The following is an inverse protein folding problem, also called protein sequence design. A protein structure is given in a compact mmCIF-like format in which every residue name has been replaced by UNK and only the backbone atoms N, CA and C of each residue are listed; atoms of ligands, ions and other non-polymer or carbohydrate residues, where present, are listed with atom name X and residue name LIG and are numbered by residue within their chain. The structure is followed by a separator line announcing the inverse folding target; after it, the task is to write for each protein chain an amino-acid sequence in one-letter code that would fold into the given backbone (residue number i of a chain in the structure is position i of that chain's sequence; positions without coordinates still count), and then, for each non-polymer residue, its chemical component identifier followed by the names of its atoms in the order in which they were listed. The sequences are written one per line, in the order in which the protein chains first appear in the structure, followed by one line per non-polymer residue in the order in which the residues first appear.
data_IF_051274284361
#
_entry.id   IF_051274284361
#
_cell.length_a   1.000
_cell.length_b   1.000
_cell.length_c   1.000
_cell.angle_alpha   90.00
_cell.angle_beta   90.00
_cell.angle_gamma   90.00
#
_symmetry.space_group_name_H-M   'P 1'
#
loop_
_entity.id
_entity.type
_entity.pdbx_description
1 polymer ?
#
# COMPACT_ATOMS: atom_id res chain seq x y z
N UNK A 1 -23.49 -0.36 -11.57
CA UNK A 1 -24.73 -1.05 -10.46
C UNK A 1 -23.57 -1.17 -9.07
N UNK A 2 -23.67 -0.57 -8.47
CA UNK A 2 -22.84 -0.38 -7.59
C UNK A 2 -22.82 -2.05 -6.29
N UNK A 3 -21.71 -2.44 -6.16
CA UNK A 3 -21.57 -3.92 -5.35
C UNK A 3 -21.78 -2.81 -4.01
N UNK A 4 -22.90 -3.75 -2.96
CA UNK A 4 -22.87 -3.27 -1.77
C UNK A 4 -21.92 -3.97 -0.89
N UNK A 5 -21.88 -3.40 0.32
CA UNK A 5 -21.02 -3.74 1.21
C UNK A 5 -20.57 -5.27 1.24
N UNK A 6 -21.95 -5.93 1.80
CA UNK A 6 -22.15 -7.07 1.74
C UNK A 6 -21.67 -8.37 1.22
N UNK A 7 -22.04 -7.79 -0.13
CA UNK A 7 -21.68 -9.08 -1.15
C UNK A 7 -19.98 -8.59 -1.72
N UNK A 8 -19.29 -7.47 -1.29
CA UNK A 8 -17.95 -7.30 -1.23
C UNK A 8 -16.90 -8.00 -0.29
N UNK A 9 -17.88 -7.66 1.24
CA UNK A 9 -17.44 -8.61 2.29
C UNK A 9 -17.27 -10.37 2.17
N UNK A 10 -18.10 -10.56 1.49
CA UNK A 10 -18.64 -12.09 1.38
C UNK A 10 -17.71 -12.66 0.39
N UNK A 11 -17.28 -11.95 -0.69
CA UNK A 11 -16.72 -12.41 -1.42
C UNK A 11 -15.47 -12.55 -0.91
N UNK A 12 -14.95 -11.60 0.34
CA UNK A 12 -13.43 -11.24 0.45
C UNK A 12 -13.42 -12.85 1.80
N UNK A 13 -14.98 -13.32 2.51
CA UNK A 13 -14.83 -13.83 3.14
C UNK A 13 -14.23 -14.99 2.61
N UNK A 14 -15.23 -15.28 1.38
CA UNK A 14 -14.64 -16.54 0.40
C UNK A 14 -13.23 -17.04 -0.09
N UNK A 15 -12.42 -16.09 -0.26
CA UNK A 15 -11.11 -15.92 -0.75
C UNK A 15 -10.03 -15.85 0.76
N UNK A 16 -10.61 -15.50 1.84
CA UNK A 16 -9.87 -15.70 2.70
C UNK A 16 -10.82 -16.44 4.06
N UNK A 17 -11.29 -17.43 3.89
CA UNK A 17 -12.10 -17.82 4.86
C UNK A 17 -11.21 -18.33 6.51
N UNK A 18 -9.72 -18.13 6.30
CA UNK A 18 -9.00 -18.22 7.83
C UNK A 18 -7.94 -16.45 8.07
N UNK A 19 -7.95 -16.29 9.23
CA UNK A 19 -7.44 -15.26 9.14
C UNK A 19 -5.58 -15.28 8.76
N UNK A 20 -5.37 -13.84 7.73
CA UNK A 20 -4.01 -14.41 7.39
C UNK A 20 -2.86 -13.67 8.53
N UNK A 21 -1.92 -13.63 8.87
CA UNK A 21 -1.09 -12.70 9.75
C UNK A 21 -0.35 -11.57 8.93
N UNK A 22 -0.19 -10.65 9.29
CA UNK A 22 0.65 -9.46 9.02
C UNK A 22 2.07 -9.41 9.71
N UNK A 23 2.93 -9.10 9.61
CA UNK A 23 4.00 -9.34 10.54
C UNK A 23 5.32 -8.41 9.05
N UNK A 24 6.14 -7.86 10.04
CA UNK A 24 7.03 -7.36 9.29
C UNK A 24 8.37 -8.29 9.14
N UNK A 25 9.21 -8.42 8.43
CA UNK A 25 10.52 -9.37 7.87
C UNK A 25 11.51 -8.31 6.99
N UNK A 26 12.71 -8.22 7.24
CA UNK A 26 13.28 -7.60 6.65
C UNK A 26 13.19 -6.39 5.77
N UNK A 27 12.35 -5.24 7.20
CA UNK A 27 12.01 -4.23 6.16
C UNK A 27 11.18 -4.15 4.94
N UNK A 28 10.08 -5.23 5.35
CA UNK A 28 9.20 -5.57 4.48
C UNK A 28 7.93 -6.13 5.15
N UNK A 29 7.14 -5.64 4.75
CA UNK A 29 5.24 -6.24 5.67
C UNK A 29 4.68 -7.46 4.33
N UNK A 30 4.91 -8.89 5.48
CA UNK A 30 4.30 -9.77 4.70
C UNK A 30 2.86 -9.71 4.85
N UNK A 31 2.45 -9.92 3.86
CA UNK A 31 0.98 -9.91 4.11
C UNK A 31 0.57 -11.08 3.13
N UNK A 32 -0.05 -11.96 3.68
CA UNK A 32 -0.73 -13.27 3.35
C UNK A 32 -2.26 -13.11 2.54
N UNK A 33 -2.81 -11.90 2.39
CA UNK A 33 -3.95 -11.54 1.54
C UNK A 33 -3.88 -11.38 0.65
N UNK A 34 -2.61 -10.66 0.17
CA UNK A 34 -1.91 -9.82 -1.40
C UNK A 34 -1.90 -10.90 -2.02
N UNK A 35 -1.72 -12.42 -1.60
CA UNK A 35 -0.72 -13.52 -2.44
C UNK A 35 -2.07 -15.01 -2.97
N UNK A 36 -3.59 -14.58 -1.96
CA UNK A 36 -4.79 -14.52 -2.12
C UNK A 36 -5.88 -13.95 -3.15
N UNK A 37 -5.33 -13.06 -3.01
CA UNK A 37 -6.00 -12.16 -3.44
C UNK A 37 -5.85 -11.66 -5.17
N UNK A 38 -4.82 -11.79 -5.41
CA UNK A 38 -4.43 -11.96 -6.58
C UNK A 38 -3.82 -10.57 -6.72
N UNK A 39 -3.69 -9.53 -5.92
CA UNK A 39 -3.32 -8.07 -6.50
C UNK A 39 -2.70 -8.03 -5.07
N UNK A 40 -1.85 -6.93 -5.47
CA UNK A 40 -0.75 -6.62 -4.43
C UNK A 40 -1.21 -5.52 -3.61
N UNK A 41 -2.65 -4.99 -3.73
CA UNK A 41 -3.82 -3.62 -3.27
C UNK A 41 -5.13 -4.31 -3.44
N UNK A 42 -5.72 -5.05 -3.48
CA UNK A 42 -6.68 -5.66 -4.18
C UNK A 42 -7.58 -4.71 -5.51
N UNK A 43 -8.75 -5.59 -5.72
CA UNK A 43 -9.36 -4.27 -6.86
C UNK A 43 -9.65 -3.16 -6.15
N UNK A 44 -9.59 -2.05 -6.50
CA UNK A 44 -10.00 -0.75 -6.17
C UNK A 44 -11.56 -0.71 -6.71
N UNK A 45 -11.88 0.28 -6.33
CA UNK A 45 -13.90 0.48 -6.76
C UNK A 45 -13.75 2.01 -7.82
N UNK A 46 -12.44 2.17 -7.86
CA UNK A 46 -11.92 3.31 -8.74
C UNK A 46 -10.94 2.76 -9.87
N UNK A 47 -11.46 3.13 -11.24
CA UNK A 47 -10.92 3.17 -12.48
C UNK A 47 -9.56 4.30 -12.60
N UNK A 48 -9.48 5.05 -11.52
CA UNK A 48 -8.25 5.67 -11.34
C UNK A 48 -7.13 5.43 -10.94
N UNK A 49 -6.34 5.81 -11.99
CA UNK A 49 -4.52 6.05 -11.62
C UNK A 49 -4.44 6.22 -10.27
N UNK A 50 -4.21 4.86 -9.75
CA UNK A 50 -3.38 5.10 -8.38
C UNK A 50 -1.58 5.15 -8.56
N UNK A 51 -1.34 6.36 -8.67
CA UNK A 51 0.73 6.21 -8.61
C UNK A 51 1.18 5.88 -7.61
N UNK A 52 1.90 4.64 -8.03
CA UNK A 52 3.10 4.65 -6.92
C UNK A 52 4.52 5.04 -7.33
N UNK A 53 4.92 6.16 -6.67
CA UNK A 53 6.26 6.31 -6.96
C UNK A 53 7.38 5.07 -6.57
N UNK A 54 8.16 5.51 -7.77
CA UNK A 54 9.19 4.52 -7.89
C UNK A 54 10.81 5.48 -7.08
N UNK A 55 11.34 4.74 -6.71
CA UNK A 55 12.72 5.43 -6.26
C UNK A 55 13.61 5.27 -7.73
N UNK A 56 14.76 6.15 -7.42
CA UNK A 56 15.65 6.16 -9.08
C UNK A 56 16.18 4.45 -9.06
N UNK A 57 16.61 4.10 -7.33
CA UNK A 57 17.16 2.24 -7.45
C UNK A 57 16.37 1.37 -7.69
N UNK A 58 14.85 1.67 -8.04
CA UNK A 58 14.27 0.47 -8.27
C UNK A 58 13.82 0.41 -9.62
N UNK A 59 14.46 1.66 -10.44
CA UNK A 59 14.30 1.78 -12.21
C UNK A 59 14.99 0.76 -12.72
N UNK A 60 15.12 0.00 -13.45
CA UNK A 60 15.57 -0.99 -14.53
C UNK A 60 15.18 -0.95 -15.67
N UNK A 61 15.59 -1.73 -16.84
CA UNK A 61 15.47 -1.98 -18.18
C UNK A 61 13.93 -2.69 -18.81
N UNK A 62 13.71 -3.32 -17.43
CA UNK A 62 12.69 -4.47 -17.81
C UNK A 62 10.98 -3.41 -16.96
N UNK A 63 11.26 -2.66 -16.37
CA UNK A 63 10.63 -2.10 -15.38
C UNK A 63 9.00 -2.35 -15.90
N UNK A 64 8.63 -1.63 -17.18
CA UNK A 64 7.64 -1.76 -17.62
C UNK A 64 6.99 -3.19 -18.01
N UNK A 65 7.83 -4.20 -17.49
CA UNK A 65 7.03 -5.97 -17.78
C UNK A 65 6.69 -6.12 -16.87
N UNK A 66 7.45 -5.58 -15.41
CA UNK A 66 6.84 -5.82 -14.22
C UNK A 66 5.91 -4.88 -13.79
N UNK A 67 6.08 -3.56 -14.10
CA UNK A 67 4.92 -2.70 -14.01
C UNK A 67 4.05 -1.79 -15.32
N UNK A 68 3.07 -1.53 -14.74
CA UNK A 68 2.27 -0.71 -16.14
C UNK A 68 2.90 1.07 -15.01
N UNK A 69 3.56 1.74 -16.12
CA UNK A 69 4.21 2.85 -16.09
C UNK A 69 3.48 4.12 -16.45
N UNK A 70 2.94 4.96 -15.89
CA UNK A 70 2.92 6.65 -16.60
C UNK A 70 3.83 7.06 -17.55
N UNK A 71 5.32 7.59 -16.36
CA UNK A 71 6.37 7.55 -16.32
C UNK A 71 7.77 7.14 -15.94
N UNK A 72 8.94 7.80 -15.88
CA UNK A 72 10.11 6.70 -15.70
C UNK A 72 9.90 6.83 -14.04
N UNK A 73 9.15 7.30 -13.32
CA UNK A 73 9.21 6.94 -11.96
C UNK A 73 8.36 6.47 -11.41
N UNK A 74 6.98 6.35 -12.32
CA UNK A 74 5.56 5.92 -11.35
C UNK A 74 4.90 4.30 -11.98
N UNK A 75 4.87 3.64 -11.37
CA UNK A 75 4.54 2.66 -11.06
C UNK A 75 2.89 2.37 -10.86
N UNK A 76 2.08 2.86 -11.96
CA UNK A 76 0.59 2.35 -11.88
C UNK A 76 -0.39 1.53 -11.58
N UNK A 77 -1.04 1.67 -10.94
CA UNK A 77 -2.20 0.36 -10.39
C UNK A 77 -3.19 1.35 -10.91
N UNK A 78 -3.86 0.52 -11.96
CA UNK A 78 -5.76 0.62 -12.01
C UNK A 78 -6.95 -0.05 -11.44
N UNK A 79 -8.24 0.60 -11.26
CA UNK A 79 -9.23 -0.35 -10.60
C UNK A 79 -9.20 -1.63 -10.54
N UNK A 80 -8.06 -2.12 -11.62
CA UNK A 80 -7.45 -3.80 -11.25
C UNK A 80 -7.13 -3.96 -10.15
N UNK A 81 -5.93 -3.01 -9.81
CA UNK A 81 -4.71 -3.24 -8.84
C UNK A 81 -3.47 -3.94 -9.40
N UNK A 82 -2.24 -4.10 -8.65
CA UNK A 82 -1.16 -4.37 -9.58
C UNK A 82 -1.13 -5.67 -9.81
N UNK A 83 -1.57 -6.03 -10.49
CA UNK A 83 -1.84 -7.50 -11.39
C UNK A 83 -0.12 -7.68 -11.95
N UNK A 84 0.08 -8.80 -10.88
CA UNK A 84 1.22 -9.80 -11.86
C UNK A 84 0.64 -10.37 -12.50
N UNK A 85 1.40 -10.20 -13.69
CA UNK A 85 0.68 -10.94 -14.99
C UNK A 85 1.28 -12.06 -15.19
N UNK A 86 2.26 -12.76 -14.10
CA UNK A 86 2.64 -14.23 -14.41
C UNK A 86 1.98 -15.01 -13.24
N UNK A 87 2.54 -16.42 -13.65
CA UNK A 87 2.22 -17.55 -12.30
C UNK A 87 3.01 -17.07 -11.37
N UNK A 88 3.81 -15.97 -10.68
CA UNK A 88 5.01 -15.85 -9.90
C UNK A 88 4.07 -14.74 -9.02
N UNK A 89 2.94 -14.11 -9.26
CA UNK A 89 2.73 -13.10 -8.32
C UNK A 89 3.90 -11.83 -8.54
N UNK A 90 3.78 -10.37 -7.73
CA UNK A 90 4.52 -9.51 -8.14
C UNK A 90 5.91 -10.05 -7.60
N UNK A 91 6.76 -10.65 -8.92
CA UNK A 91 7.92 -11.15 -9.21
C UNK A 91 9.17 -11.25 -9.16
N UNK A 92 9.50 -9.62 -8.29
CA UNK A 92 10.82 -9.32 -8.82
C UNK A 92 11.79 -9.32 -6.72
N UNK A 93 12.24 -9.79 -6.89
CA UNK A 93 13.38 -9.30 -5.63
C UNK A 93 13.22 -8.44 -4.72
N UNK A 94 13.16 -8.58 -4.00
CA UNK A 94 12.54 -7.17 -2.87
C UNK A 94 13.23 -6.07 -3.17
N UNK A 95 14.29 -5.91 -3.51
CA UNK A 95 15.17 -4.51 -3.74
C UNK A 95 14.83 -4.13 -5.34
N UNK A 96 14.08 -4.78 -6.08
CA UNK A 96 13.44 -4.18 -7.27
C UNK A 96 12.11 -3.51 -7.00
N UNK A 97 11.07 -4.02 -6.00
CA UNK A 97 9.90 -3.98 -5.74
C UNK A 97 9.71 -2.59 -5.07
N UNK A 98 8.53 -1.52 -5.96
CA UNK A 98 8.10 -0.39 -5.16
C UNK A 98 7.81 0.11 -3.63
N UNK A 99 8.20 0.64 -3.25
CA UNK A 99 8.44 0.86 -1.42
C UNK A 99 6.44 0.51 -1.22
N UNK A 100 5.33 0.99 -1.78
CA UNK A 100 4.04 0.67 -1.72
C UNK A 100 4.10 -0.38 -1.61
N UNK A 101 4.72 -1.54 -1.96
CA UNK A 101 4.44 -3.28 -2.11
C UNK A 101 5.01 -3.41 -0.59
N UNK A 102 6.25 -3.24 -0.05
CA UNK A 102 6.49 -3.10 0.79
C UNK A 102 5.53 -2.96 2.29
N UNK A 103 4.97 -1.95 1.96
CA UNK A 103 4.20 -0.88 2.77
C UNK A 103 3.30 -1.35 3.12
N UNK A 104 2.51 -2.53 1.80
CA UNK A 104 1.10 -2.29 1.78
C UNK A 104 1.07 -3.69 3.03
N UNK A 105 -0.36 -3.32 4.08
CA UNK A 105 -1.66 -2.69 3.69
C UNK A 105 -1.62 -0.97 3.71
N UNK A 106 -0.20 -0.68 4.84
CA UNK A 106 0.13 0.77 4.84
C UNK A 106 0.24 1.65 3.73
N UNK A 107 -0.37 2.92 3.87
CA UNK A 107 0.17 4.06 2.29
C UNK A 107 0.33 5.34 2.95
N UNK A 108 1.42 5.96 2.59
CA UNK A 108 1.96 6.92 3.17
C UNK A 108 1.20 8.61 2.46
N UNK A 109 0.09 9.06 2.85
CA UNK A 109 -0.49 10.32 2.00
C UNK A 109 0.07 11.67 2.97
N UNK A 110 0.19 12.31 2.07
CA UNK A 110 0.08 14.00 2.84
C UNK A 110 1.17 14.03 4.11
N UNK A 111 2.26 12.95 3.87
CA UNK A 111 3.47 13.09 5.06
C UNK A 111 2.70 11.93 6.12
N UNK A 112 1.50 11.61 6.49
CA UNK A 112 1.17 10.90 7.18
C UNK A 112 0.27 9.29 7.09
N UNK A 113 0.52 8.53 8.09
CA UNK A 113 0.49 7.21 7.68
C UNK A 113 -1.20 6.57 8.08
N UNK A 114 -1.76 6.04 6.84
CA UNK A 114 -3.13 5.46 6.99
C UNK A 114 -3.27 3.83 6.48
N UNK A 115 -4.43 3.57 6.54
CA UNK A 115 -4.78 2.24 5.77
C UNK A 115 -5.94 2.19 5.02
N UNK A 116 -6.29 1.32 3.87
CA UNK A 116 -7.52 1.69 3.46
C UNK A 116 -8.68 1.12 3.84
N UNK A 117 -9.89 1.49 3.77
CA UNK A 117 -11.11 0.85 4.56
C UNK A 117 -11.32 -0.36 4.00
N UNK A 118 -11.12 -0.51 2.90
CA UNK A 118 -11.75 -1.55 1.60
C UNK A 118 -10.73 -2.85 2.28
N UNK A 119 -9.24 -2.35 2.38
CA UNK A 119 -8.55 -3.72 2.01
C UNK A 119 -9.08 -4.52 2.94
N UNK A 120 -8.57 -6.14 2.54
CA UNK A 120 -9.16 -7.54 3.24
C UNK A 120 -7.59 -7.51 4.40
N UNK A 121 -6.51 -7.19 4.63
CA UNK A 121 -6.00 -7.17 5.09
C UNK A 121 -6.45 -6.14 6.30
N UNK A 122 -7.05 -5.20 6.48
CA UNK A 122 -7.52 -4.57 7.14
C UNK A 122 -9.18 -4.74 7.45
N UNK A 123 -9.83 -5.26 6.64
CA UNK A 123 -11.08 -5.35 7.42
C UNK A 123 -11.31 -7.17 8.21
N UNK A 124 -10.08 -7.70 7.88
CA UNK A 124 -10.03 -9.07 8.74
C UNK A 124 -8.89 -8.87 9.97
N UNK A 125 -8.59 -7.89 10.11
CA UNK A 125 -7.48 -7.77 11.13
C UNK A 125 -7.98 -6.87 12.48
N UNK A 126 -7.87 -7.03 13.65
CA UNK A 126 -8.20 -5.62 14.70
C UNK A 126 -7.56 -5.02 14.29
N UNK A 127 -7.73 -3.74 14.88
CA UNK A 127 -7.25 -1.97 14.68
C UNK A 127 -6.00 -2.78 15.78
N UNK A 128 -6.26 -2.96 16.76
CA UNK A 128 -5.00 -3.18 17.95
C UNK A 128 -4.02 -3.94 17.65
N UNK A 129 -4.50 -4.69 16.23
CA UNK A 129 -3.07 -5.55 15.69
C UNK A 129 -2.45 -5.05 15.29
N UNK A 130 -3.15 -3.82 14.38
CA UNK A 130 -2.87 -3.18 13.48
C UNK A 130 -1.73 -1.99 13.78
N UNK A 131 -1.97 -1.13 14.59
CA UNK A 131 -1.29 0.16 15.30
C UNK A 131 0.29 -0.51 15.35
N UNK A 132 0.94 -1.56 16.19
CA UNK A 132 1.94 -1.74 16.15
C UNK A 132 2.51 -2.24 15.07
N UNK A 133 2.12 -2.48 13.90
CA UNK A 133 2.30 -2.85 12.56
C UNK A 133 2.68 -1.49 11.93
N UNK A 134 1.82 -0.26 12.41
CA UNK A 134 2.08 0.64 11.52
C UNK A 134 2.84 1.59 12.14
N UNK A 135 2.96 1.52 13.59
CA UNK A 135 4.60 2.11 14.37
C UNK A 135 5.91 1.76 13.50
N UNK A 136 5.74 0.12 13.29
CA UNK A 136 6.93 -0.55 12.50
C UNK A 136 7.10 0.20 11.11
N UNK A 137 5.87 0.35 10.66
CA UNK A 137 6.06 1.25 9.16
C UNK A 137 6.69 2.23 9.05
N UNK A 138 5.85 3.21 10.21
CA UNK A 138 6.32 4.63 10.23
C UNK A 138 8.25 4.42 10.33
N UNK A 139 8.73 3.39 11.60
CA UNK A 139 10.04 3.35 12.08
C UNK A 139 10.71 3.57 10.27
N UNK A 140 10.20 2.05 10.47
CA UNK A 140 11.17 1.78 8.67
C UNK A 140 10.99 3.39 7.64
N UNK A 141 9.55 3.80 7.09
CA UNK A 141 10.04 5.04 6.51
C UNK A 141 11.02 6.31 6.92
N UNK A 142 11.31 6.21 8.29
CA UNK A 142 12.00 7.03 8.89
C UNK A 142 13.30 6.93 8.21
N UNK A 143 14.06 5.63 7.58
CA UNK A 143 14.68 5.67 7.28
C UNK A 143 15.21 6.31 5.79
N UNK A 144 14.22 6.42 5.36
CA UNK A 144 14.32 7.35 3.57
C UNK A 144 14.05 8.82 3.66
N UNK A 145 14.87 9.59 2.73
CA UNK A 145 15.44 11.01 3.10
C UNK A 145 14.05 11.27 3.05
N UNK A 146 14.01 13.13 3.71
CA UNK A 146 13.00 13.74 3.64
C UNK A 146 12.47 13.60 1.80
N UNK A 147 13.55 13.95 1.04
CA UNK A 147 12.90 13.81 -0.71
C UNK A 147 12.40 12.40 -0.99
N UNK A 148 12.62 11.51 -0.97
CA UNK A 148 12.24 10.16 -1.12
C UNK A 148 10.86 10.09 -0.76
N UNK A 149 10.99 10.75 0.83
CA UNK A 149 9.01 10.83 1.43
C UNK A 149 8.24 11.32 0.59
N UNK A 150 8.93 12.81 0.39
CA UNK A 150 7.84 13.75 -0.73
C UNK A 150 7.64 12.92 -2.29
N UNK A 151 8.59 12.51 -2.65
CA UNK A 151 8.40 11.62 -3.72
C UNK A 151 7.34 10.02 -3.33
N UNK A 152 7.52 9.45 -2.52
CA UNK A 152 6.15 8.25 -2.48
C UNK A 152 5.23 8.70 -1.33
N UNK A 153 4.84 9.95 -1.16
CA UNK A 153 3.51 10.11 -0.14
C UNK A 153 2.87 10.33 -1.54
N UNK A 154 1.67 9.97 -1.48
CA UNK A 154 0.63 10.35 -2.27
C UNK A 154 -0.04 11.68 -1.80
N UNK A 155 -0.57 12.79 -2.89
CA UNK A 155 -1.42 13.84 -2.54
C UNK A 155 -2.36 13.77 -2.79
N UNK A 156 -3.66 13.52 -1.71
CA UNK A 156 -4.78 13.86 -1.73
C UNK A 156 -5.92 14.58 -1.05
N UNK A 157 -7.14 14.57 -1.41
CA UNK A 157 -7.91 15.99 -0.58
C UNK A 157 -8.46 15.62 0.82
N UNK A 158 -8.91 15.85 1.61
CA UNK A 158 -9.03 15.45 2.54
C UNK A 158 -10.37 14.53 2.72
N UNK A 159 -11.59 15.07 1.88
CA UNK A 159 -12.19 14.13 1.15
C UNK A 159 -12.55 13.17 1.24
N UNK A 160 -11.60 12.56 -0.02
CA UNK A 160 -11.22 11.44 -0.20
C UNK A 160 -10.13 10.54 0.93
N UNK A 161 -9.19 10.90 1.81
CA UNK A 161 -8.89 10.24 3.12
C UNK A 161 -10.04 9.79 3.52
N UNK A 162 -11.36 11.03 4.18
CA UNK A 162 -12.48 10.90 4.96
C UNK A 162 -12.76 9.30 4.09
N UNK A 163 -13.52 9.45 2.58
CA UNK A 163 -13.55 8.42 2.37
C UNK A 163 -13.20 7.18 2.55
N UNK A 164 -12.37 6.98 1.94
CA UNK A 164 -11.64 5.56 1.52
C UNK A 164 -10.52 4.97 2.34
N UNK A 165 -9.95 5.74 3.38
CA UNK A 165 -8.77 5.66 4.25
C UNK A 165 -9.34 6.16 5.79
N UNK A 166 -8.57 4.98 6.85
CA UNK A 166 -8.38 5.13 8.25
C UNK A 166 -7.27 5.76 8.78
N UNK A 167 -7.02 6.92 8.82
CA UNK A 167 -5.55 7.38 9.57
C UNK A 167 -5.43 6.28 11.01
N UNK A 168 -4.03 6.34 11.07
CA UNK A 168 -3.29 6.00 11.86
C UNK A 168 -2.92 6.81 13.28
N UNK A 169 -2.94 8.27 13.30
CA UNK A 169 -2.24 9.31 14.01
C UNK A 169 -1.15 9.11 13.89
N UNK A 170 0.08 8.58 12.71
CA UNK A 170 1.18 9.06 12.80
C UNK A 170 1.64 9.80 11.73
N UNK A 171 2.22 11.04 12.15
CA UNK A 171 2.99 11.54 10.71
C UNK A 171 4.70 11.10 10.82
N UNK A 172 4.89 11.17 9.32
CA UNK A 172 6.07 10.60 9.44
C UNK A 172 7.43 11.59 9.03
N UNK A 173 6.94 12.91 8.28
CA UNK A 173 7.44 13.83 7.59
C UNK A 173 6.73 15.10 7.41
N UNK A 174 7.31 16.26 7.61
CA UNK A 174 6.50 17.50 7.58
C UNK A 174 7.13 18.45 6.30
N UNK A 175 6.90 19.68 5.90
CA UNK A 175 7.60 20.70 5.35
C UNK A 175 9.03 20.71 6.00
N UNK A 176 9.24 20.83 7.34
CA UNK A 176 10.70 20.66 8.20
C UNK A 176 11.52 19.69 8.02
N UNK A 177 10.74 18.11 7.40
CA UNK A 177 11.66 17.48 7.21
C UNK A 177 10.94 15.75 8.08
N UNK A 178 11.83 14.93 7.83
CA UNK A 178 11.56 13.77 8.46
C UNK A 178 11.21 13.99 10.15
N UNK A 179 10.23 13.64 10.72
CA UNK A 179 9.31 13.89 12.27
C UNK A 179 8.48 12.92 12.44
N UNK A 180 8.70 11.66 12.83
CA UNK A 180 8.08 10.72 13.43
C UNK A 180 7.28 11.26 14.75
N UNK A 181 5.85 11.90 14.66
CA UNK A 181 4.69 12.23 15.89
C UNK A 181 3.68 11.38 15.83
N UNK A 182 3.33 10.69 16.83
CA UNK A 182 1.95 10.43 17.31
C UNK A 182 0.94 11.25 17.44
N UNK A 183 -0.30 11.47 16.76
CA UNK A 183 -1.79 12.48 16.80
C UNK A 183 -2.50 12.07 16.94
#
# INVERSE_FOLDING_TARGET
MGKRFWDYLEKWRGLFPRRKNLRWRDGWLQNGYCGGCRYCCGPQDSNEPFPMALLPRQLHPRIEKDFCMLNADTAYMDGRGCKSCTSKGCGLPREGRPVACGLFPFVLINGNLYVYKTCPAILFTPLAQLAPLGLEAARWLTSFSHEELRHLSLDMSPAVLAEKYISLGIQIFDENGVNLQLR
#
